data_IF_483801809928
#
_entry.id   IF_483801809928
#
_cell.length_a   1.000
_cell.length_b   1.000
_cell.length_c   1.000
_cell.angle_alpha   90.00
_cell.angle_beta   90.00
_cell.angle_gamma   90.00
#
_symmetry.space_group_name_H-M   'P 1'
#
loop_
_entity.id
_entity.type
_entity.pdbx_description
1 polymer ?
#
# COMPACT_ATOMS: atom_id res chain seq x y z
N UNK A 1 5.26 -55.17 42.37
CA UNK A 1 6.10 -54.13 42.04
C UNK A 1 5.91 -53.16 40.68
N UNK A 2 5.37 -51.87 40.36
CA UNK A 2 5.19 -51.41 39.50
C UNK A 2 6.08 -49.71 39.59
N UNK A 3 6.69 -49.65 39.01
CA UNK A 3 7.54 -49.10 38.56
C UNK A 3 7.52 -47.52 37.93
N UNK A 4 7.00 -46.58 38.40
CA UNK A 4 6.40 -45.30 37.88
C UNK A 4 7.36 -44.80 36.84
N UNK A 5 6.83 -44.62 35.71
CA UNK A 5 7.77 -44.40 34.53
C UNK A 5 7.51 -42.65 34.55
N UNK A 6 8.57 -42.11 35.01
CA UNK A 6 8.53 -40.47 35.49
C UNK A 6 9.26 -39.59 33.85
N UNK A 7 8.10 -39.24 33.21
CA UNK A 7 7.98 -38.37 32.28
C UNK A 7 8.69 -37.14 32.05
N UNK A 8 9.96 -37.01 32.26
CA UNK A 8 10.36 -35.30 32.75
C UNK A 8 10.13 -34.78 31.04
N UNK A 9 8.79 -33.58 30.99
CA UNK A 9 8.55 -32.56 29.79
C UNK A 9 9.59 -31.91 29.80
N UNK A 10 10.32 -31.96 29.28
CA UNK A 10 11.52 -30.83 29.08
C UNK A 10 10.67 -29.81 28.29
N UNK A 11 10.15 -28.39 29.15
CA UNK A 11 9.83 -27.19 28.29
C UNK A 11 10.98 -26.80 28.01
N UNK A 12 11.77 -26.34 27.15
CA UNK A 12 12.21 -25.89 26.42
C UNK A 12 11.92 -24.70 26.18
N UNK A 13 12.23 -23.94 26.76
CA UNK A 13 12.14 -22.17 26.73
C UNK A 13 12.29 -21.45 25.28
N UNK A 14 11.38 -21.36 24.62
CA UNK A 14 11.21 -20.99 23.36
C UNK A 14 11.92 -19.64 23.12
N UNK A 15 13.03 -19.69 22.30
CA UNK A 15 14.35 -18.21 22.61
C UNK A 15 13.20 -17.66 21.66
N UNK A 16 12.58 -16.31 21.69
CA UNK A 16 11.28 -15.49 21.09
C UNK A 16 12.91 -14.83 19.99
N UNK A 17 12.42 -14.53 18.81
CA UNK A 17 13.15 -14.16 17.69
C UNK A 17 12.49 -12.30 17.64
N UNK A 18 13.59 -11.14 17.61
CA UNK A 18 12.89 -10.39 16.95
C UNK A 18 13.55 -9.41 15.78
N UNK A 19 12.21 -9.50 14.93
CA UNK A 19 12.22 -9.03 13.49
C UNK A 19 12.23 -6.90 14.13
N UNK A 20 13.29 -6.34 13.27
CA UNK A 20 13.06 -4.77 12.89
C UNK A 20 13.36 -4.41 11.80
N UNK A 21 12.31 -3.61 11.46
CA UNK A 21 12.19 -2.66 10.62
C UNK A 21 12.35 -1.13 10.61
N UNK A 22 13.50 -1.13 10.10
CA UNK A 22 13.77 0.62 10.08
C UNK A 22 12.39 1.57 9.29
N UNK A 23 11.93 2.30 9.63
CA UNK A 23 11.45 3.61 9.02
C UNK A 23 12.16 4.82 9.20
N UNK A 24 11.07 6.03 8.29
CA UNK A 24 12.07 7.51 8.36
C UNK A 24 11.65 7.56 9.86
N UNK A 25 10.41 7.08 10.57
CA UNK A 25 10.11 7.78 11.64
C UNK A 25 10.87 6.88 13.13
N UNK A 26 11.07 5.92 12.93
CA UNK A 26 11.91 5.07 13.70
C UNK A 26 12.09 3.84 13.62
N UNK A 27 11.57 2.85 14.43
CA UNK A 27 12.07 1.27 14.24
C UNK A 27 10.78 0.57 15.00
N UNK A 28 10.45 -0.23 14.04
CA UNK A 28 9.40 -1.31 14.51
C UNK A 28 9.86 -2.87 14.61
N UNK A 29 9.39 -2.78 15.84
CA UNK A 29 9.89 -4.30 16.77
C UNK A 29 9.17 -5.32 17.19
N UNK A 30 8.81 -6.67 15.98
CA UNK A 30 8.15 -7.58 16.45
C UNK A 30 8.87 -8.79 17.22
N UNK A 31 8.62 -9.16 18.22
CA UNK A 31 9.17 -10.60 18.81
C UNK A 31 8.31 -11.63 18.73
N UNK A 32 8.36 -12.65 18.04
CA UNK A 32 7.80 -14.01 17.91
C UNK A 32 8.38 -14.94 18.32
N UNK A 33 7.36 -15.83 18.45
CA UNK A 33 8.49 -17.70 18.88
C UNK A 33 8.79 -17.84 17.45
N UNK A 34 9.35 -18.75 16.96
CA UNK A 34 9.64 -18.75 15.53
C UNK A 34 9.14 -20.71 15.08
N UNK A 35 9.17 -20.73 16.60
CA UNK A 35 8.30 -22.54 16.07
C UNK A 35 6.69 -22.16 15.79
N UNK A 36 6.18 -21.18 16.32
CA UNK A 36 4.73 -21.08 15.77
C UNK A 36 4.76 -20.12 14.40
N UNK A 37 5.09 -19.32 14.31
CA UNK A 37 4.97 -18.29 13.21
C UNK A 37 6.71 -18.44 12.33
N UNK A 38 6.48 -18.37 11.10
CA UNK A 38 7.80 -18.38 10.03
C UNK A 38 8.17 -17.30 9.83
N UNK A 39 9.53 -16.87 9.83
CA UNK A 39 10.08 -15.65 9.73
C UNK A 39 9.80 -15.19 8.28
N UNK A 40 9.93 -15.98 7.74
CA UNK A 40 9.32 -15.61 5.89
C UNK A 40 8.01 -14.64 6.25
N UNK A 41 7.35 -15.21 6.55
CA UNK A 41 5.50 -15.34 7.10
C UNK A 41 5.73 -13.42 7.78
N UNK A 42 6.13 -13.50 8.86
CA UNK A 42 6.02 -12.47 9.78
C UNK A 42 6.78 -11.49 9.28
N UNK A 43 7.82 -11.34 8.29
CA UNK A 43 8.41 -10.37 7.35
C UNK A 43 7.58 -10.12 6.53
N UNK A 44 6.59 -10.52 5.76
CA UNK A 44 5.66 -9.98 5.17
C UNK A 44 4.81 -9.58 5.57
N UNK A 45 4.26 -10.28 6.87
CA UNK A 45 2.86 -9.31 7.45
C UNK A 45 3.30 -8.37 8.18
N UNK A 46 4.47 -7.92 8.88
CA UNK A 46 4.62 -6.73 9.15
C UNK A 46 4.92 -5.53 8.35
N UNK A 47 5.01 -5.75 7.10
CA UNK A 47 5.21 -4.73 6.00
C UNK A 47 3.95 -3.92 5.85
N UNK A 48 2.68 -4.45 6.41
CA UNK A 48 1.12 -4.67 6.29
C UNK A 48 0.88 -3.73 7.60
N UNK A 49 2.03 -3.51 8.70
CA UNK A 49 1.77 -2.93 9.74
C UNK A 49 1.20 -1.27 10.08
N UNK A 50 0.35 -0.39 10.51
CA UNK A 50 0.59 0.92 10.73
C UNK A 50 1.84 1.82 10.47
N UNK A 51 2.42 1.33 11.04
CA UNK A 51 3.80 2.22 11.58
C UNK A 51 4.86 2.18 9.94
N UNK A 52 4.51 0.60 9.18
CA UNK A 52 5.38 0.42 8.36
C UNK A 52 4.54 0.85 6.85
N UNK A 53 3.26 0.53 6.68
CA UNK A 53 2.33 1.14 5.64
C UNK A 53 2.69 2.24 4.65
N UNK A 54 2.69 3.39 5.63
CA UNK A 54 2.92 4.43 4.90
C UNK A 54 4.12 4.85 4.44
N UNK A 55 5.47 3.77 4.22
CA UNK A 55 6.69 4.14 3.83
C UNK A 55 7.00 3.10 2.96
N UNK A 56 6.23 2.20 2.93
CA UNK A 56 6.55 1.18 1.75
C UNK A 56 5.51 0.64 0.45
N UNK A 57 5.13 1.59 0.55
CA UNK A 57 3.47 2.50 -0.71
C UNK A 57 2.43 1.35 -0.67
N UNK A 58 2.45 0.97 0.38
CA UNK A 58 0.89 -0.27 0.40
C UNK A 58 0.26 1.18 1.29
N UNK A 59 0.33 1.73 2.00
CA UNK A 59 -1.23 2.81 2.32
C UNK A 59 -1.49 4.27 1.23
N UNK A 60 0.22 4.40 0.83
CA UNK A 60 0.60 5.65 0.02
C UNK A 60 1.01 5.25 -1.41
N UNK A 61 0.38 4.63 -2.51
CA UNK A 61 1.14 3.94 -3.69
C UNK A 61 1.50 5.11 -4.11
N UNK A 62 2.77 4.43 -5.01
CA UNK A 62 3.20 5.80 -6.18
C UNK A 62 1.97 6.56 -7.23
N UNK A 63 2.47 7.77 -7.23
CA UNK A 63 1.85 8.31 -8.37
C UNK A 63 2.72 8.62 -9.46
N UNK A 64 2.00 8.83 -10.97
CA UNK A 64 2.46 9.08 -12.11
C UNK A 64 3.50 9.87 -12.32
N UNK A 65 3.51 11.38 -11.54
CA UNK A 65 4.76 12.06 -11.60
C UNK A 65 5.71 11.33 -10.27
N UNK A 66 5.95 10.58 -9.93
CA UNK A 66 6.59 10.05 -8.45
C UNK A 66 7.79 9.50 -9.97
N UNK A 67 9.09 9.64 -8.96
CA UNK A 67 10.17 9.17 -9.43
C UNK A 67 11.72 9.31 -9.05
N UNK A 68 11.94 8.15 -8.67
CA UNK A 68 13.06 8.27 -7.28
C UNK A 68 14.88 8.00 -8.15
N UNK A 69 15.36 8.70 -7.92
CA UNK A 69 16.78 8.76 -8.15
C UNK A 69 17.37 7.86 -8.68
N UNK A 70 18.32 7.15 -9.21
CA UNK A 70 19.11 6.41 -9.16
C UNK A 70 18.34 4.69 -9.03
N UNK A 71 17.22 4.58 -8.83
CA UNK A 71 16.34 3.33 -8.67
C UNK A 71 16.70 2.89 -10.22
N UNK A 72 17.20 1.47 -10.23
CA UNK A 72 17.26 0.91 -11.59
C UNK A 72 16.36 0.77 -12.61
N UNK A 73 14.99 0.36 -12.22
CA UNK A 73 13.79 0.50 -12.97
C UNK A 73 13.68 1.95 -13.50
N UNK A 74 13.83 3.37 -13.04
CA UNK A 74 13.57 4.62 -13.33
C UNK A 74 14.33 5.09 -14.85
N UNK A 75 13.88 5.42 -15.41
CA UNK A 75 14.74 6.56 -16.70
C UNK A 75 15.06 7.99 -15.75
N UNK A 76 16.22 8.20 -16.20
CA UNK A 76 16.48 10.00 -15.89
C UNK A 76 15.06 10.61 -15.42
N UNK A 77 15.23 11.16 -13.68
CA UNK A 77 14.00 12.02 -13.44
C UNK A 77 13.40 12.91 -14.26
N UNK A 78 14.43 13.63 -15.08
CA UNK A 78 14.05 15.21 -15.28
C UNK A 78 13.25 15.91 -15.06
N UNK A 79 12.06 16.55 -15.31
CA UNK A 79 11.44 17.42 -14.87
C UNK A 79 10.09 16.66 -14.18
N UNK A 80 9.72 16.00 -14.26
CA UNK A 80 8.76 14.67 -13.63
C UNK A 80 7.13 15.61 -13.75
N UNK A 81 7.27 16.12 -14.88
CA UNK A 81 6.30 16.07 -15.49
C UNK A 81 5.46 15.75 -17.07
N UNK A 82 5.08 15.88 -17.78
CA UNK A 82 4.32 14.79 -18.73
C UNK A 82 5.06 15.41 -20.19
N UNK A 83 5.78 16.99 -19.88
CA UNK A 83 6.75 17.37 -21.31
C UNK A 83 7.84 16.66 -21.01
N UNK A 84 8.40 16.14 -20.07
CA UNK A 84 9.79 15.09 -19.88
C UNK A 84 9.62 14.04 -20.84
N UNK A 85 10.73 13.84 -21.92
CA UNK A 85 10.38 12.02 -22.13
C UNK A 85 10.61 11.06 -21.28
N UNK A 86 10.61 11.38 -20.50
CA UNK A 86 10.88 10.03 -19.73
C UNK A 86 9.16 9.80 -18.78
N UNK A 87 8.80 10.49 -18.96
CA UNK A 87 7.97 10.61 -17.97
C UNK A 87 6.77 9.48 -18.16
N UNK A 88 6.53 8.93 -19.30
CA UNK A 88 5.53 7.74 -19.47
C UNK A 88 6.12 6.77 -19.37
N UNK A 89 7.33 6.98 -19.67
CA UNK A 89 8.20 5.24 -19.22
C UNK A 89 7.87 5.12 -17.55
N UNK A 90 8.48 6.39 -16.52
CA UNK A 90 8.15 6.17 -15.56
C UNK A 90 7.41 6.48 -14.57
N UNK A 91 6.17 6.78 -15.13
CA UNK A 91 4.44 6.45 -14.68
C UNK A 91 4.22 4.92 -14.96
N UNK A 92 4.57 4.46 -16.34
CA UNK A 92 4.58 2.60 -16.51
C UNK A 92 5.16 1.95 -15.36
N UNK A 93 6.29 2.20 -15.00
CA UNK A 93 6.40 1.65 -13.59
C UNK A 93 6.39 1.96 -12.30
N UNK A 94 5.70 3.17 -12.52
CA UNK A 94 4.94 3.14 -10.70
C UNK A 94 3.40 2.26 -10.96
N UNK A 95 2.64 2.16 -11.92
CA UNK A 95 1.93 1.18 -12.22
C UNK A 95 2.07 0.10 -12.29
N UNK A 96 2.95 -0.83 -12.64
CA UNK A 96 3.85 -1.67 -12.33
C UNK A 96 4.07 -2.37 -10.94
N UNK A 97 4.92 -1.71 -10.47
CA UNK A 97 4.85 -1.29 -8.86
C UNK A 97 3.69 -1.37 -8.25
N UNK A 98 2.64 -1.28 -8.36
CA UNK A 98 1.24 -1.30 -7.63
C UNK A 98 0.57 -2.61 -8.33
N UNK A 99 0.79 -2.52 -9.05
CA UNK A 99 0.11 -4.23 -10.09
C UNK A 99 0.93 -5.25 -9.47
N UNK A 100 2.07 -5.11 -8.88
CA UNK A 100 3.10 -6.18 -8.38
C UNK A 100 2.26 -6.06 -6.97
N UNK A 101 2.22 -5.16 -6.10
CA UNK A 101 2.09 -5.44 -4.75
C UNK A 101 0.71 -5.59 -4.33
N UNK A 102 -0.26 -5.65 -5.50
CA UNK A 102 -1.40 -6.40 -5.37
C UNK A 102 -1.72 -7.44 -5.94
N UNK A 103 -0.82 -7.80 -6.88
CA UNK A 103 -0.35 -9.86 -6.89
C UNK A 103 0.15 -10.15 -5.68
N UNK A 104 0.94 -9.70 -4.74
CA UNK A 104 1.74 -10.00 -3.68
C UNK A 104 0.96 -10.23 -2.96
N UNK A 105 0.07 -9.15 -2.30
CA UNK A 105 -1.60 -9.48 -1.49
C UNK A 105 -2.29 -10.13 -1.60
N UNK A 106 -2.42 -10.42 -3.32
CA UNK A 106 -3.59 -11.89 -3.76
C UNK A 106 -2.92 -12.76 -3.48
N UNK A 107 -1.90 -13.01 -3.79
CA UNK A 107 -0.61 -14.83 -3.84
C UNK A 107 -0.64 -15.09 -2.14
N UNK A 108 -0.12 -14.10 -1.49
CA UNK A 108 0.20 -13.81 -0.30
C UNK A 108 -0.74 -14.84 0.58
N UNK A 109 0.04 -15.90 1.54
CA UNK A 109 -0.83 -16.68 3.01
C UNK A 109 -0.62 -15.54 3.80
N UNK A 110 -2.17 -15.23 4.22
CA UNK A 110 -2.18 -14.49 5.19
C UNK A 110 -3.48 -15.07 6.39
N UNK A 111 -3.15 -15.52 7.44
CA UNK A 111 -4.09 -16.13 8.61
C UNK A 111 -5.55 -14.64 8.51
N UNK A 112 -6.63 -15.61 9.04
CA UNK A 112 -7.86 -15.26 9.23
C UNK A 112 -7.95 -13.80 9.61
N UNK A 113 -7.59 -13.50 10.69
CA UNK A 113 -7.44 -12.54 11.63
C UNK A 113 -6.64 -11.03 10.82
N UNK A 114 -5.61 -11.70 9.65
CA UNK A 114 -5.01 -10.50 8.58
C UNK A 114 -6.05 -10.33 7.71
N UNK A 115 -7.12 -10.89 6.82
CA UNK A 115 -7.47 -10.57 5.92
C UNK A 115 -8.14 -9.42 5.92
N UNK A 116 -9.08 -8.77 7.01
CA UNK A 116 -9.42 -7.35 7.14
C UNK A 116 -8.03 -6.17 6.64
N UNK A 117 -6.95 -6.79 7.47
CA UNK A 117 -5.72 -5.78 6.73
C UNK A 117 -5.71 -5.79 5.46
N UNK A 118 -5.43 -6.69 4.93
CA UNK A 118 -5.27 -7.60 3.46
C UNK A 118 -6.32 -6.65 2.71
N UNK A 119 -7.81 -6.89 2.88
CA UNK A 119 -8.12 -6.27 1.88
C UNK A 119 -8.33 -4.55 2.07
N UNK A 120 -7.99 -4.13 3.57
CA UNK A 120 -8.06 -2.67 3.12
C UNK A 120 -7.13 -2.29 2.50
N UNK A 121 -5.78 -2.59 2.10
CA UNK A 121 -4.70 -2.31 1.73
C UNK A 121 -5.37 -2.62 -0.54
N UNK A 122 -5.78 -3.61 -0.41
CA UNK A 122 -6.14 -4.07 -1.73
C UNK A 122 -6.63 -3.37 -2.31
N UNK A 123 -7.80 -2.84 -0.89
CA UNK A 123 -9.10 -1.83 -1.40
C UNK A 123 -7.72 -0.18 -2.47
N UNK A 124 -7.15 0.34 -1.47
CA UNK A 124 -6.60 1.46 -1.40
C UNK A 124 -5.90 0.88 -3.06
N UNK A 125 -4.71 -0.10 -3.06
CA UNK A 125 -3.92 -0.18 -4.12
C UNK A 125 -4.79 -0.22 -5.27
N UNK A 126 -5.87 -1.16 -5.57
CA UNK A 126 -6.49 -1.20 -6.24
C UNK A 126 -7.38 -0.04 -6.68
N UNK A 127 -7.93 0.80 -5.82
CA UNK A 127 -8.61 2.39 -6.49
C UNK A 127 -7.61 3.24 -7.16
N UNK A 128 -6.45 3.49 -6.48
CA UNK A 128 -5.18 4.34 -6.87
C UNK A 128 -4.49 3.70 -7.92
N UNK A 129 -4.56 2.33 -8.40
CA UNK A 129 -4.05 2.15 -9.77
C UNK A 129 -4.90 2.10 -10.68
N UNK A 130 -6.35 2.22 -10.72
CA UNK A 130 -7.53 2.51 -11.74
C UNK A 130 -7.57 3.98 -11.72
N UNK A 131 -7.26 4.89 -11.08
CA UNK A 131 -6.80 6.38 -11.41
C UNK A 131 -5.85 6.49 -12.14
N UNK A 132 -4.43 5.99 -11.65
CA UNK A 132 -3.25 6.39 -12.16
C UNK A 132 -3.44 5.85 -14.17
N UNK A 133 -3.77 4.65 -13.92
CA UNK A 133 -4.23 4.57 -15.38
C UNK A 133 -5.08 5.09 -16.90
N UNK A 134 -6.42 5.85 -15.88
CA UNK A 134 -7.44 7.00 -16.35
C UNK A 134 -6.71 8.10 -16.75
N UNK A 135 -5.89 8.07 -15.10
CA UNK A 135 -4.71 9.59 -15.46
C UNK A 135 -3.94 9.77 -16.60
N UNK A 136 -3.08 8.54 -16.87
CA UNK A 136 -2.65 8.43 -17.91
C UNK A 136 -3.01 8.25 -19.13
N UNK A 137 -4.21 7.94 -19.17
CA UNK A 137 -4.57 7.79 -20.32
C UNK A 137 -5.12 9.00 -20.79
N UNK A 138 -6.01 9.54 -19.75
CA UNK A 138 -6.24 11.10 -20.14
C UNK A 138 -5.24 12.44 -20.85
N UNK A 139 -3.67 11.86 -19.92
CA UNK A 139 -2.71 12.70 -20.23
C UNK A 139 -2.30 12.03 -21.67
N UNK A 140 -2.67 11.64 -22.21
CA UNK A 140 -2.08 10.85 -23.45
C UNK A 140 -3.04 11.32 -24.46
N UNK A 141 -4.44 11.43 -24.44
CA UNK A 141 -5.59 11.50 -25.24
C UNK A 141 -6.37 13.28 -25.13
N UNK A 142 -6.10 13.63 -24.31
CA UNK A 142 -6.56 14.93 -23.92
C UNK A 142 -8.41 14.84 -23.57
N UNK A 143 -8.74 13.33 -23.70
CA UNK A 143 -9.84 12.98 -23.70
C UNK A 143 -10.76 12.72 -22.07
N UNK A 144 -11.65 13.76 -21.52
CA UNK A 144 -11.83 13.96 -20.53
C UNK A 144 -13.00 12.72 -20.17
N UNK A 145 -13.67 12.02 -20.83
CA UNK A 145 -14.01 10.55 -20.76
C UNK A 145 -13.14 9.49 -20.34
N UNK A 146 -12.06 9.27 -20.92
CA UNK A 146 -10.83 8.46 -20.48
C UNK A 146 -10.74 8.43 -19.27
N UNK A 147 -10.87 9.43 -18.11
CA UNK A 147 -10.68 9.87 -16.80
C UNK A 147 -11.65 8.94 -15.90
N UNK A 148 -12.99 8.47 -16.74
CA UNK A 148 -13.85 7.51 -16.12
C UNK A 148 -13.28 6.10 -15.55
N UNK A 149 -13.62 5.79 -14.76
CA UNK A 149 -13.36 4.31 -14.08
C UNK A 149 -14.12 3.94 -13.24
N UNK A 150 -14.48 2.73 -12.97
CA UNK A 150 -14.63 1.75 -11.94
C UNK A 150 -14.00 1.08 -10.97
N UNK A 151 -13.87 1.17 -9.76
CA UNK A 151 -12.47 -0.13 -8.91
C UNK A 151 -13.69 0.23 -7.65
N UNK A 152 -13.70 -1.37 -6.62
CA UNK A 152 -14.50 -1.69 -5.79
C UNK A 152 -15.60 -1.19 -5.26
N UNK A 153 -16.39 -1.57 -6.51
CA UNK A 153 -17.61 -0.96 -6.61
C UNK A 153 -18.47 0.28 -6.61
N UNK A 154 -17.02 1.40 -6.65
CA UNK A 154 -17.56 2.66 -6.71
C UNK A 154 -17.23 3.11 -8.26
N UNK A 155 -18.17 3.77 -8.68
CA UNK A 155 -17.89 4.88 -9.83
C UNK A 155 -17.43 5.99 -9.54
N UNK A 156 -16.23 6.34 -10.26
CA UNK A 156 -15.54 7.34 -10.24
C UNK A 156 -16.02 8.06 -10.89
N UNK A 157 -16.11 8.39 -12.28
CA UNK A 157 -17.00 8.53 -13.70
C UNK A 157 -18.11 9.63 -12.94
N UNK A 158 -19.07 8.79 -11.91
CA UNK A 158 -20.04 9.74 -12.05
C UNK A 158 -19.95 10.26 -10.01
N UNK A 159 -19.40 9.85 -9.24
CA UNK A 159 -18.90 10.37 -8.15
C UNK A 159 -18.18 12.07 -8.32
N UNK A 160 -17.35 11.97 -9.37
CA UNK A 160 -16.34 12.91 -9.43
C UNK A 160 -16.84 14.06 -10.76
N UNK A 161 -18.26 13.54 -11.29
CA UNK A 161 -18.74 14.03 -12.37
C UNK A 161 -18.73 15.81 -11.94
N UNK A 162 -19.03 16.62 -11.55
CA UNK A 162 -18.99 18.15 -11.48
C UNK A 162 -17.46 18.70 -11.72
N UNK A 163 -16.04 17.48 -11.53
CA UNK A 163 -15.32 17.97 -11.63
C UNK A 163 -14.88 17.99 -13.29
N UNK A 164 -15.35 16.75 -14.00
CA UNK A 164 -15.06 16.02 -15.14
C UNK A 164 -15.71 17.27 -16.25
N UNK A 165 -16.76 17.66 -15.94
CA UNK A 165 -17.49 19.27 -16.97
C UNK A 165 -16.79 20.08 -16.56
N UNK A 166 -15.60 20.41 -15.62
CA UNK A 166 -14.87 21.49 -15.61
C UNK A 166 -13.49 21.52 -16.44
N UNK A 167 -13.27 19.80 -17.02
CA UNK A 167 -11.87 19.83 -17.77
C UNK A 167 -12.59 20.00 -19.25
N UNK A 168 -11.12 20.57 -19.51
CA UNK A 168 -11.77 20.97 -20.83
C UNK A 168 -11.12 19.94 -21.72
N UNK A 169 -11.90 19.35 -22.97
CA UNK A 169 -10.79 19.42 -24.13
C UNK A 169 -10.29 20.14 -24.69
N UNK A 170 -8.88 19.83 -25.19
CA UNK A 170 -7.41 20.27 -25.55
C UNK A 170 -7.03 20.96 -24.31
N UNK A 171 -6.73 21.11 -23.12
CA UNK A 171 -5.61 21.44 -22.38
C UNK A 171 -4.33 21.05 -22.88
N UNK A 172 -3.44 21.91 -22.32
CA UNK A 172 -1.94 21.22 -22.40
C UNK A 172 -1.68 19.99 -21.50
N UNK A 173 -1.06 19.27 -21.69
CA UNK A 173 -0.61 18.34 -20.86
C UNK A 173 -0.02 18.39 -19.17
N UNK A 174 1.04 19.25 -18.95
CA UNK A 174 1.00 19.88 -18.25
C UNK A 174 -0.13 20.59 -17.27
N UNK A 175 -1.11 21.16 -17.58
CA UNK A 175 -2.24 21.44 -17.14
C UNK A 175 -3.13 20.34 -16.66
N UNK A 176 -3.16 19.61 -18.03
CA UNK A 176 -3.92 18.50 -17.59
C UNK A 176 -3.40 17.54 -16.33
N UNK A 177 -2.35 17.23 -16.57
CA UNK A 177 -1.64 16.24 -15.42
C UNK A 177 -1.75 17.29 -13.85
N UNK A 178 -1.81 18.65 -14.02
CA UNK A 178 -1.88 19.51 -12.28
C UNK A 178 -3.37 19.60 -11.96
N UNK A 179 -4.42 18.78 -12.80
CA UNK A 179 -5.94 18.98 -12.48
C UNK A 179 -6.02 17.64 -12.32
N UNK A 180 -5.50 16.82 -12.90
CA UNK A 180 -5.67 15.08 -12.17
C UNK A 180 -4.83 14.62 -10.86
N UNK A 181 -3.61 16.04 -11.01
CA UNK A 181 -3.00 15.27 -9.67
C UNK A 181 -3.23 16.09 -8.66
N UNK A 182 -4.03 16.93 -8.16
CA UNK A 182 -4.81 17.68 -7.51
C UNK A 182 -6.21 17.23 -7.40
N UNK A 183 -7.26 18.18 -8.23
CA UNK A 183 -8.69 18.02 -8.25
C UNK A 183 -9.28 16.96 -8.42
N UNK A 184 -8.96 16.24 -9.73
CA UNK A 184 -9.78 14.69 -9.53
C UNK A 184 -9.26 14.01 -8.21
N UNK A 185 -7.89 13.68 -8.31
CA UNK A 185 -7.21 12.87 -7.26
C UNK A 185 -7.73 12.78 -5.66
N UNK A 186 -8.03 14.28 -5.44
CA UNK A 186 -9.12 14.85 -4.12
C UNK A 186 -10.14 14.35 -4.44
N UNK A 187 -10.99 14.43 -5.51
CA UNK A 187 -12.77 14.03 -5.78
C UNK A 187 -12.38 12.20 -5.13
N UNK A 188 -11.35 11.90 -6.12
CA UNK A 188 -11.55 10.36 -6.08
C UNK A 188 -11.02 9.94 -4.63
N UNK A 189 -10.19 10.44 -3.90
CA UNK A 189 -9.82 9.93 -2.94
C UNK A 189 -10.97 10.33 -1.44
N UNK A 190 -11.92 11.44 -1.80
CA UNK A 190 -13.31 12.09 -0.71
C UNK A 190 -14.30 10.78 -1.49
N UNK A 191 -14.23 10.19 -2.12
CA UNK A 191 -15.47 9.70 -2.59
C UNK A 191 -14.58 7.58 -2.20
N UNK A 192 -13.69 7.72 -2.08
CA UNK A 192 -12.83 6.53 -1.59
C UNK A 192 -13.01 6.33 -0.46
N UNK A 193 -12.67 7.37 0.55
CA UNK A 193 -13.17 7.85 1.94
C UNK A 193 -14.82 7.42 2.37
N UNK A 194 -15.67 8.33 1.96
CA UNK A 194 -17.40 8.27 2.16
C UNK A 194 -17.71 6.36 1.44
N UNK A 195 -16.81 5.62 0.88
CA UNK A 195 -17.68 4.39 0.50
C UNK A 195 -16.68 3.33 1.13
N UNK A 196 -15.24 3.66 1.94
CA UNK A 196 -14.51 2.27 2.41
C UNK A 196 -13.81 2.65 3.62
N UNK A 197 -13.65 4.05 3.76
CA UNK A 197 -13.18 4.38 5.15
C UNK A 197 -11.80 4.54 5.31
N UNK A 198 -11.25 5.58 5.43
CA UNK A 198 -9.59 5.82 5.99
C UNK A 198 -8.48 4.80 6.96
N UNK A 199 -9.65 4.46 8.14
CA UNK A 199 -9.43 3.67 9.31
C UNK A 199 -8.85 2.19 8.99
N UNK A 200 -7.47 2.50 9.59
CA UNK A 200 -6.55 0.96 9.66
C UNK A 200 -7.53 0.06 10.47
N UNK A 201 -7.61 -1.27 10.05
CA UNK A 201 -8.54 -2.10 10.71
C UNK A 201 -7.29 -2.72 11.82
N UNK A 202 -7.50 -1.74 12.91
CA UNK A 202 -6.71 -1.84 14.11
C UNK A 202 -6.58 -3.42 15.02
N UNK A 203 -8.21 -3.02 15.03
CA UNK A 203 -8.94 -4.57 16.01
C UNK A 203 -8.66 -6.09 15.25
N UNK A 204 -8.54 -6.07 13.83
CA UNK A 204 -8.21 -6.98 13.26
C UNK A 204 -6.14 -7.06 13.10
N UNK A 205 -5.92 -6.27 13.21
CA UNK A 205 -4.40 -6.33 13.65
C UNK A 205 -3.98 -6.81 15.00
N UNK A 206 -4.79 -6.22 16.00
CA UNK A 206 -4.33 -6.63 17.45
C UNK A 206 -4.93 -7.86 17.57
N UNK A 207 -5.43 -8.88 16.77
CA UNK A 207 -5.85 -10.05 16.94
C UNK A 207 -5.11 -11.25 16.60
N UNK A 208 -4.63 -10.57 15.20
CA UNK A 208 -3.55 -11.29 14.80
C UNK A 208 -2.07 -10.97 16.28
N UNK A 209 -2.40 -10.27 16.05
CA UNK A 209 -0.94 -10.03 17.10
C UNK A 209 -0.69 -10.92 18.60
N UNK A 210 -1.96 -10.99 19.45
CA UNK A 210 -2.42 -11.24 20.62
C UNK A 210 -2.74 -13.14 19.94
N UNK A 211 -2.99 -13.54 18.73
CA UNK A 211 -3.20 -15.52 18.32
C UNK A 211 -1.96 -15.63 18.29
N UNK A 212 -0.93 -14.85 17.66
CA UNK A 212 0.42 -15.31 17.74
C UNK A 212 1.01 -15.34 18.73
N UNK A 213 0.78 -14.76 19.52
CA UNK A 213 1.73 -13.87 20.64
C UNK A 213 2.86 -13.25 20.41
N UNK A 214 2.53 -12.33 19.39
CA UNK A 214 3.58 -11.35 18.87
C UNK A 214 3.46 -10.18 20.06
N UNK A 215 4.43 -10.06 20.05
CA UNK A 215 5.03 -8.32 21.21
C UNK A 215 5.72 -7.27 19.51
N UNK A 216 4.42 -6.64 19.52
CA UNK A 216 4.58 -5.40 18.42
C UNK A 216 5.00 -3.92 19.32
N UNK A 217 6.32 -3.36 19.07
CA UNK A 217 6.61 -2.20 19.95
C UNK A 217 6.91 -0.89 18.61
N UNK A 218 6.79 0.43 18.93
CA UNK A 218 7.85 0.85 17.78
C UNK A 218 8.46 2.15 18.58
N UNK A 219 9.33 2.07 18.03
CA UNK A 219 10.53 3.05 18.91
C UNK A 219 10.77 4.34 17.73
N UNK A 220 10.09 5.23 18.06
CA UNK A 220 10.29 6.85 17.53
C UNK A 220 11.70 7.00 17.42
N UNK A 221 12.36 7.92 16.34
CA UNK A 221 13.48 8.59 16.00
C UNK A 221 13.38 9.93 17.16
N UNK A 222 14.47 9.65 17.76
CA UNK A 222 14.63 11.15 18.90
C UNK A 222 14.64 12.13 18.31
N UNK A 223 14.05 13.34 18.46
CA UNK A 223 14.28 14.57 17.43
C UNK A 223 14.65 15.33 18.26
N UNK A 224 16.40 15.31 17.70
CA UNK A 224 16.87 16.55 18.11
C UNK A 224 16.51 17.87 17.76
#
# INVERSE_FOLDING_TARGET
>A
MLVPLIVLLMFGTATLSTLRIPTPDGVAKFRYNPVTVNPGDIKRWAQLSENISPYNFFLVPESLGMCIDGSADYEQCGSRDPNDPNFIHNAKVNISRIEKRIAELKSGRYTEELKPVVDYFLNILTTFLAEDVADLKYIQSGRVSDLAFVANGVDYGTACNDLRDKFQASEDKVAAFNKVRHDWHNCVNQAFTQNHGYSYPKGAWESFLKRYSIDQRFVPTEVN
#
